data_IF_597108388362
#
_entry.id   IF_597108388362
#
_cell.length_a   1.000
_cell.length_b   1.000
_cell.length_c   1.000
_cell.angle_alpha   90.00
_cell.angle_beta   90.00
_cell.angle_gamma   90.00
#
_symmetry.space_group_name_H-M   'P 1'
#
loop_
_entity.id
_entity.type
_entity.pdbx_description
1 polymer ?
#
# COMPACT_ATOMS: atom_id res chain seq x y z
N UNK A 1 -10.26 -23.00 5.45
CA UNK A 1 -8.80 -22.62 6.32
C UNK A 1 -9.17 -21.14 6.68
N UNK A 2 -8.86 -21.60 8.08
CA UNK A 2 -8.82 -19.69 8.64
C UNK A 2 -7.39 -19.12 8.75
N UNK A 3 -7.38 -17.98 8.19
CA UNK A 3 -6.00 -17.14 8.41
C UNK A 3 -5.91 -17.54 9.48
N UNK A 4 -3.90 -17.86 10.23
CA UNK A 4 -4.05 -18.18 11.32
C UNK A 4 -3.66 -16.78 11.59
N UNK A 5 -3.34 -15.72 10.81
CA UNK A 5 -3.20 -14.24 11.04
C UNK A 5 -3.84 -13.12 11.59
N UNK A 6 -5.35 -13.69 11.76
CA UNK A 6 -7.06 -12.98 11.94
C UNK A 6 -7.37 -13.92 13.24
N UNK A 7 -7.48 -13.06 14.01
CA UNK A 7 -7.99 -13.32 15.38
C UNK A 7 -9.84 -13.80 15.06
N UNK A 8 -9.72 -14.94 15.78
CA UNK A 8 -10.91 -15.73 15.45
C UNK A 8 -12.68 -15.17 15.97
N UNK A 9 -12.21 -13.97 16.55
CA UNK A 9 -13.40 -12.98 17.01
C UNK A 9 -13.67 -11.86 16.37
N UNK A 10 -12.78 -11.99 15.31
CA UNK A 10 -12.80 -10.53 14.37
C UNK A 10 -14.36 -10.90 14.02
N UNK A 11 -14.85 -9.75 13.69
CA UNK A 11 -16.31 -9.60 13.09
C UNK A 11 -16.22 -8.67 11.50
N UNK A 12 -16.31 -9.18 10.68
CA UNK A 12 -15.99 -8.19 9.33
C UNK A 12 -17.37 -7.89 9.01
N UNK A 13 -17.68 -6.34 9.14
CA UNK A 13 -19.04 -5.44 8.44
C UNK A 13 -18.30 -4.67 7.49
N UNK A 14 -19.21 -4.88 6.20
CA UNK A 14 -19.04 -4.16 5.79
C UNK A 14 -18.86 -2.34 5.27
N UNK A 15 -18.05 -1.55 4.48
CA UNK A 15 -17.89 -0.14 4.66
C UNK A 15 -18.87 0.13 3.81
N UNK A 16 -19.18 1.36 3.97
CA UNK A 16 -20.59 1.83 3.23
C UNK A 16 -19.92 3.30 2.42
N UNK A 17 -19.94 3.43 1.16
CA UNK A 17 -19.38 4.07 0.50
C UNK A 17 -20.45 5.66 0.30
N UNK A 18 -20.65 5.97 0.77
CA UNK A 18 -21.47 7.33 0.50
C UNK A 18 -21.67 8.11 -0.33
N UNK A 19 -20.54 8.78 -0.87
CA UNK A 19 -19.73 9.06 -2.18
C UNK A 19 -18.42 9.10 -2.18
N UNK A 20 -18.65 8.78 -3.44
CA UNK A 20 -16.96 9.26 -4.37
C UNK A 20 -16.95 10.15 -5.35
N UNK A 21 -16.46 11.48 -5.26
CA UNK A 21 -16.38 12.61 -6.39
C UNK A 21 -15.15 12.77 -6.88
N UNK A 22 -15.42 12.82 -8.31
CA UNK A 22 -13.45 13.63 -8.77
C UNK A 22 -13.79 14.22 -9.74
N UNK A 23 -12.90 15.04 -9.92
CA UNK A 23 -12.73 15.91 -10.83
C UNK A 23 -11.33 15.78 -11.82
N UNK A 24 -11.28 15.58 -13.13
CA UNK A 24 -9.18 15.25 -13.55
C UNK A 24 -9.49 15.78 -15.07
N UNK A 25 -8.14 16.34 -15.11
CA UNK A 25 -7.96 16.62 -16.39
C UNK A 25 -6.71 15.81 -17.33
N UNK A 26 -6.81 15.52 -18.07
CA UNK A 26 -5.91 14.52 -19.01
C UNK A 26 -5.67 15.01 -20.47
N UNK A 27 -4.47 14.94 -20.85
CA UNK A 27 -4.07 15.16 -22.11
C UNK A 27 -2.82 15.09 -22.66
N UNK A 28 -2.52 15.64 -23.75
CA UNK A 28 -0.96 15.65 -24.20
C UNK A 28 -0.47 16.87 -23.83
N UNK A 29 0.69 17.10 -22.93
CA UNK A 29 1.89 17.92 -23.16
C UNK A 29 2.52 18.34 -24.72
N UNK A 30 2.97 17.14 -24.97
CA UNK A 30 3.49 17.27 -26.42
C UNK A 30 3.44 15.44 -27.01
N UNK A 31 3.59 15.52 -28.16
CA UNK A 31 2.85 14.53 -28.95
C UNK A 31 3.83 13.19 -28.39
N UNK A 32 4.51 13.61 -27.65
CA UNK A 32 5.26 11.86 -26.84
C UNK A 32 4.85 11.83 -25.25
N UNK A 33 4.45 12.91 -24.81
CA UNK A 33 3.53 13.45 -23.38
C UNK A 33 2.45 13.51 -23.29
N UNK A 34 2.08 12.64 -22.25
CA UNK A 34 0.68 12.27 -22.17
C UNK A 34 0.51 12.85 -20.35
N UNK A 35 -0.28 13.19 -19.94
CA UNK A 35 -0.73 13.40 -17.98
C UNK A 35 -1.90 13.22 -18.24
N UNK A 36 -2.37 12.70 -16.70
CA UNK A 36 -3.39 12.34 -16.47
C UNK A 36 -3.22 13.19 -14.49
N UNK A 37 -4.30 13.94 -13.98
CA UNK A 37 -4.19 14.52 -13.31
C UNK A 37 -5.66 14.44 -12.50
N UNK A 38 -6.21 14.05 -11.52
CA UNK A 38 -7.35 14.06 -10.64
C UNK A 38 -7.24 14.31 -9.10
N UNK A 39 -8.16 15.22 -8.39
CA UNK A 39 -8.30 15.61 -7.63
C UNK A 39 -9.89 14.96 -6.91
N UNK A 40 -10.26 14.12 -6.07
CA UNK A 40 -11.24 13.45 -5.34
C UNK A 40 -11.42 14.10 -4.18
N UNK A 41 -12.70 13.53 -3.31
CA UNK A 41 -13.09 12.99 -2.55
C UNK A 41 -14.28 12.50 -2.12
N UNK A 42 -13.73 11.06 -1.33
CA UNK A 42 -14.45 10.23 -0.73
C UNK A 42 -14.82 10.56 0.78
N UNK A 43 -15.91 9.65 0.65
CA UNK A 43 -16.61 9.43 2.33
C UNK A 43 -17.07 8.16 2.60
N UNK A 44 -16.84 7.50 3.16
CA UNK A 44 -17.02 6.04 3.61
C UNK A 44 -17.53 5.45 5.26
N UNK A 45 -18.33 5.46 5.52
CA UNK A 45 -19.02 5.13 7.21
C UNK A 45 -18.81 3.79 6.85
N UNK A 46 -18.30 3.22 8.44
CA UNK A 46 -17.92 2.32 8.62
C UNK A 46 -16.39 1.63 7.66
N UNK A 47 -15.24 2.01 7.46
CA UNK A 47 -14.24 2.04 6.86
C UNK A 47 -13.47 0.71 7.93
N UNK A 48 -13.13 -0.12 7.42
CA UNK A 48 -12.16 -1.44 7.82
C UNK A 48 -11.00 -0.70 8.30
N UNK A 49 -10.00 -0.39 8.94
CA UNK A 49 -8.53 0.05 9.32
C UNK A 49 -8.42 -1.15 10.19
N UNK A 50 -7.26 -1.16 9.44
CA UNK A 50 -5.99 -2.52 10.03
C UNK A 50 -5.36 -2.17 11.03
N UNK A 51 -5.20 -2.46 12.54
CA UNK A 51 -4.12 -2.01 13.37
C UNK A 51 -3.23 -3.21 14.25
N UNK A 52 -1.82 -3.17 14.63
CA UNK A 52 -1.88 -4.20 15.23
C UNK A 52 -1.87 -5.29 16.57
N UNK A 53 -2.30 -5.92 16.27
CA UNK A 53 -3.14 -6.78 17.19
C UNK A 53 -2.06 -6.91 18.96
N UNK A 54 -3.01 -7.05 19.64
CA UNK A 54 -2.41 -7.18 21.27
C UNK A 54 -1.51 -7.94 21.22
N UNK A 55 0.03 -7.20 21.90
CA UNK A 55 0.78 -8.64 22.15
C UNK A 55 0.78 -8.24 24.02
N UNK A 56 0.13 -9.66 24.61
CA UNK A 56 -0.04 -9.42 26.28
C UNK A 56 1.16 -10.61 26.71
N UNK A 57 1.98 -9.89 27.44
CA UNK A 57 3.30 -10.40 27.74
C UNK A 57 2.90 -11.49 28.86
N UNK A 58 3.67 -12.93 28.78
CA UNK A 58 3.32 -14.17 29.49
C UNK A 58 1.76 -15.28 28.39
N UNK A 59 1.16 -14.52 27.59
CA UNK A 59 0.65 -15.11 27.34
C UNK A 59 1.72 -16.86 26.54
N UNK A 60 1.38 -17.54 26.72
CA UNK A 60 1.39 -19.07 26.19
C UNK A 60 0.39 -19.57 25.05
N UNK A 61 -0.25 -18.81 24.84
CA UNK A 61 -0.52 -19.55 23.49
C UNK A 61 0.03 -19.72 22.60
N UNK A 62 0.21 -20.38 21.77
CA UNK A 62 0.87 -21.28 20.47
C UNK A 62 0.38 -20.82 19.18
N UNK A 63 -1.05 -19.89 19.33
CA UNK A 63 -1.25 -19.34 17.86
C UNK A 63 -1.22 -17.76 17.40
N UNK A 64 -0.60 -17.98 16.43
CA UNK A 64 -0.18 -16.98 15.64
C UNK A 64 -0.14 -15.27 15.86
N UNK A 65 -1.70 -15.21 16.16
CA UNK A 65 -2.49 -14.14 16.67
C UNK A 65 -2.01 -13.74 17.77
N UNK A 66 -1.54 -14.65 19.21
CA UNK A 66 -1.56 -14.30 20.20
C UNK A 66 0.11 -13.54 20.77
N UNK A 67 0.98 -13.31 19.51
CA UNK A 67 2.15 -13.04 19.63
C UNK A 67 2.79 -11.87 19.06
N UNK A 68 1.67 -11.13 18.95
CA UNK A 68 1.84 -9.74 18.29
C UNK A 68 2.34 -9.79 16.75
N UNK A 69 1.93 -10.87 16.27
CA UNK A 69 1.99 -11.04 14.77
C UNK A 69 1.06 -11.50 14.00
N UNK A 70 0.07 -10.75 14.56
CA UNK A 70 -1.09 -10.28 13.51
C UNK A 70 -1.80 -9.58 13.46
N UNK A 71 -2.78 -8.89 13.44
CA UNK A 71 -3.72 -7.82 13.38
C UNK A 71 -4.91 -7.61 13.64
N UNK A 72 -5.69 -6.94 14.03
CA UNK A 72 -6.72 -6.63 14.70
C UNK A 72 -7.67 -5.40 13.66
N UNK A 73 -8.90 -5.82 13.37
CA UNK A 73 -9.54 -4.09 12.54
C UNK A 73 -10.38 -3.61 12.98
N UNK A 74 -10.36 -2.41 13.34
CA UNK A 74 -11.31 -1.40 14.16
C UNK A 74 -11.50 -0.24 12.56
N UNK A 75 -13.15 0.10 12.84
CA UNK A 75 -14.06 0.31 12.47
C UNK A 75 -13.76 2.14 12.36
N UNK A 76 -14.02 2.89 11.33
CA UNK A 76 -14.27 4.54 11.89
C UNK A 76 -15.00 5.46 10.28
N UNK A 77 -14.89 5.81 10.36
CA UNK A 77 -16.17 6.95 9.25
C UNK A 77 -14.38 7.79 8.67
N UNK A 78 -14.53 7.08 7.71
CA UNK A 78 -13.32 8.22 7.22
C UNK A 78 -13.79 8.89 5.68
N UNK A 79 -13.08 10.54 6.27
CA UNK A 79 -13.20 11.39 4.52
C UNK A 79 -12.02 11.20 3.80
N UNK A 80 -11.33 10.82 2.83
CA UNK A 80 -10.22 11.33 2.43
C UNK A 80 -10.25 12.26 0.80
N UNK A 81 -9.43 13.23 1.44
CA UNK A 81 -8.90 13.79 0.06
C UNK A 81 -8.08 13.38 -0.45
N UNK A 82 -7.91 13.35 -1.83
CA UNK A 82 -6.93 12.52 -3.07
C UNK A 82 -6.69 13.26 -4.21
N UNK A 83 -5.09 13.49 -4.15
CA UNK A 83 -4.43 13.74 -5.31
C UNK A 83 -3.87 12.80 -5.98
N UNK A 84 -4.41 12.56 -7.38
CA UNK A 84 -3.89 11.43 -8.24
C UNK A 84 -2.52 12.24 -9.10
N UNK A 85 -1.94 11.99 -9.54
CA UNK A 85 -0.82 12.54 -11.22
C UNK A 85 -0.10 11.21 -11.48
N UNK A 86 -0.66 11.39 -13.28
CA UNK A 86 0.14 10.28 -14.03
C UNK A 86 0.99 11.28 -15.15
N UNK A 87 2.02 11.17 -15.32
CA UNK A 87 3.20 11.19 -16.50
C UNK A 87 3.18 10.28 -17.02
N UNK A 88 2.92 9.87 -18.83
CA UNK A 88 4.06 8.81 -19.66
C UNK A 88 4.59 9.75 -20.32
N UNK A 89 5.42 9.40 -20.67
CA UNK A 89 7.01 10.07 -22.07
C UNK A 89 7.30 8.73 -22.72
N UNK A 90 6.84 9.15 -24.15
CA UNK A 90 7.45 7.60 -24.64
C UNK A 90 9.05 8.78 -25.36
N UNK A 91 9.95 8.53 -25.10
CA UNK A 91 11.19 8.96 -25.65
C UNK A 91 11.78 8.97 -26.69
N UNK A 92 11.47 7.74 -27.21
CA UNK A 92 11.84 7.16 -28.49
C UNK A 92 10.61 6.02 -28.67
N UNK A 93 10.92 5.21 -29.89
CA UNK A 93 9.98 4.13 -30.32
C UNK A 93 10.86 3.18 -29.59
N UNK A 94 11.42 2.95 -28.97
CA UNK A 94 12.26 2.13 -28.24
C UNK A 94 12.29 2.19 -26.86
N UNK A 95 12.03 3.42 -26.27
CA UNK A 95 11.91 3.97 -24.40
C UNK A 95 10.53 4.39 -24.12
N UNK A 96 9.81 3.87 -23.10
CA UNK A 96 9.12 4.58 -22.47
C UNK A 96 9.24 4.66 -21.09
N UNK A 97 8.82 5.58 -20.40
CA UNK A 97 8.91 6.08 -19.11
C UNK A 97 7.35 6.02 -18.75
N UNK A 98 6.56 6.04 -17.36
CA UNK A 98 5.42 6.34 -16.60
C UNK A 98 5.70 6.55 -15.62
N UNK A 99 5.42 7.54 -15.02
CA UNK A 99 5.69 8.08 -13.19
C UNK A 99 3.84 8.19 -13.27
N UNK A 100 3.48 7.59 -11.50
CA UNK A 100 2.21 7.88 -11.17
C UNK A 100 2.39 8.27 -10.06
N UNK A 101 1.47 8.94 -9.34
CA UNK A 101 2.02 8.99 -7.82
C UNK A 101 -0.01 9.33 -7.37
N UNK A 102 -0.24 9.19 -5.90
CA UNK A 102 -1.09 9.52 -5.23
C UNK A 102 -0.89 10.26 -3.96
N UNK A 103 -1.54 11.11 -3.53
CA UNK A 103 -1.53 11.22 -2.23
C UNK A 103 -2.78 11.63 -1.36
N UNK A 104 -2.89 11.02 -0.59
CA UNK A 104 -4.08 11.39 0.46
C UNK A 104 -4.06 11.76 1.54
N UNK A 105 -5.16 12.74 2.44
CA UNK A 105 -5.12 13.28 3.33
C UNK A 105 -6.14 12.65 3.90
N UNK A 106 -6.20 11.61 5.04
CA UNK A 106 -7.49 11.28 6.00
C UNK A 106 -8.27 11.66 7.29
N UNK A 107 -9.22 12.24 7.12
CA UNK A 107 -9.37 12.39 8.73
C UNK A 107 -10.79 11.34 8.84
N UNK A 108 -10.29 11.12 9.79
CA UNK A 108 -11.31 9.92 11.17
C UNK A 108 -12.39 11.00 12.21
N UNK A 109 -13.78 9.98 12.36
CA UNK A 109 -14.00 10.79 13.53
C UNK A 109 -13.90 10.44 14.86
N UNK A 110 -13.42 9.36 14.92
CA UNK A 110 -13.38 8.74 16.00
C UNK A 110 -11.47 8.30 16.30
N UNK A 111 -11.24 7.18 15.37
CA UNK A 111 -9.78 6.65 15.41
C UNK A 111 -8.79 8.40 15.11
N UNK A 112 -8.28 7.93 15.90
CA UNK A 112 -6.77 9.43 15.99
C UNK A 112 -6.19 9.68 14.85
N UNK A 113 -5.99 8.43 13.92
CA UNK A 113 -5.31 8.15 12.80
C UNK A 113 -6.06 7.05 11.52
N UNK A 114 -5.78 7.55 10.61
CA UNK A 114 -6.09 6.76 9.40
C UNK A 114 -5.09 5.38 9.47
N UNK A 115 -5.42 4.11 10.43
CA UNK A 115 -4.54 2.83 10.94
C UNK A 115 -4.16 2.21 9.64
N UNK A 116 -2.75 2.26 9.05
CA UNK A 116 -2.15 1.43 8.05
C UNK A 116 -2.27 1.96 6.72
N UNK A 117 -3.50 3.44 6.48
CA UNK A 117 -3.58 4.16 5.22
C UNK A 117 -2.20 4.71 4.31
N UNK A 118 -1.43 4.58 3.42
CA UNK A 118 -0.51 5.23 3.47
C UNK A 118 -0.75 6.55 2.76
N UNK A 119 -0.25 7.53 3.06
CA UNK A 119 -0.75 8.95 2.52
C UNK A 119 0.00 9.18 0.99
N UNK A 120 1.28 8.48 1.40
CA UNK A 120 1.61 8.97 -0.54
C UNK A 120 2.13 7.39 -0.64
N UNK A 121 1.79 7.49 -2.54
CA UNK A 121 2.17 6.22 -3.14
C UNK A 121 2.70 6.67 -4.47
N UNK A 122 3.67 6.22 -4.88
CA UNK A 122 4.13 6.36 -6.47
C UNK A 122 4.74 5.17 -7.08
N UNK A 123 4.42 4.94 -8.46
CA UNK A 123 4.94 4.16 -9.00
C UNK A 123 5.98 4.99 -9.75
N UNK A 124 6.39 3.83 -10.51
CA UNK A 124 7.35 4.06 -12.18
C UNK A 124 7.46 2.98 -13.14
N UNK A 125 7.63 2.88 -14.12
CA UNK A 125 7.68 2.48 -15.01
C UNK A 125 8.60 2.69 -16.11
N UNK A 126 9.92 1.71 -16.67
CA UNK A 126 10.68 2.23 -17.50
C UNK A 126 10.48 0.64 -18.50
N UNK A 127 10.53 1.14 -19.90
CA UNK A 127 10.50 -0.23 -20.44
C UNK A 127 11.26 0.06 -22.01
N UNK A 128 12.03 -0.94 -22.56
CA UNK A 128 12.85 -0.66 -23.11
C UNK A 128 12.56 -1.52 -24.52
N UNK A 129 12.33 -1.38 -25.56
CA UNK A 129 13.05 -2.36 -26.63
C UNK A 129 14.19 -2.14 -27.06
N UNK A 130 15.34 -3.35 -26.89
CA UNK A 130 16.60 -3.08 -26.85
C UNK A 130 16.62 -3.60 -28.75
N UNK A 131 16.32 -4.59 -28.73
CA UNK A 131 16.16 -4.76 -30.46
C UNK A 131 14.80 -5.36 -30.96
N UNK A 132 14.74 -5.62 -31.98
CA UNK A 132 13.28 -5.91 -32.39
C UNK A 132 12.93 -7.12 -31.58
N UNK A 133 13.82 -7.90 -31.46
CA UNK A 133 13.70 -9.54 -30.30
C UNK A 133 14.03 -9.13 -28.85
N UNK A 134 14.58 -8.11 -28.08
CA UNK A 134 15.03 -8.33 -26.51
C UNK A 134 14.04 -7.12 -26.21
N UNK A 135 13.50 -7.50 -25.18
CA UNK A 135 13.04 -6.12 -24.28
C UNK A 135 12.86 -6.31 -23.12
N UNK A 136 13.11 -5.43 -22.52
CA UNK A 136 13.55 -5.63 -20.65
C UNK A 136 12.27 -4.35 -20.50
N UNK A 137 12.38 -4.35 -18.96
CA UNK A 137 11.71 -3.02 -18.29
C UNK A 137 11.45 -3.61 -17.03
N UNK A 138 11.18 -2.46 -16.06
CA UNK A 138 11.55 -2.26 -14.54
C UNK A 138 10.24 -1.48 -13.91
N UNK A 139 9.70 -1.48 -12.70
CA UNK A 139 9.05 -0.95 -12.17
C UNK A 139 9.53 -0.92 -10.97
N UNK A 140 8.87 0.15 -10.24
CA UNK A 140 9.28 0.39 -8.70
C UNK A 140 7.87 1.19 -7.65
N UNK A 141 7.44 0.34 -7.10
CA UNK A 141 6.39 0.97 -6.10
C UNK A 141 7.26 1.62 -5.16
N UNK A 142 6.38 2.34 -4.51
CA UNK A 142 7.27 3.56 -3.24
C UNK A 142 5.74 3.81 -2.50
N UNK A 143 5.50 2.75 -1.54
CA UNK A 143 4.69 3.31 -0.48
C UNK A 143 5.22 4.19 1.12
N UNK A 144 4.78 5.25 1.14
CA UNK A 144 5.22 6.07 2.41
C UNK A 144 4.74 5.68 3.61
N UNK A 145 5.61 6.29 4.44
CA UNK A 145 5.00 5.90 5.82
C UNK A 145 3.71 6.09 6.62
N UNK A 146 3.23 5.20 7.18
CA UNK A 146 1.99 5.04 7.58
C UNK A 146 2.13 4.64 8.98
N UNK A 147 1.04 5.02 9.80
CA UNK A 147 0.52 5.21 11.13
C UNK A 147 0.34 4.26 11.54
N UNK A 148 0.31 3.52 12.53
CA UNK A 148 -0.45 2.24 13.47
C UNK A 148 -0.47 2.55 14.93
N UNK A 149 -0.86 1.41 15.32
CA UNK A 149 -1.04 1.87 17.01
C UNK A 149 -0.49 -0.02 17.20
N UNK A 150 0.32 0.21 18.54
CA UNK A 150 0.45 -0.91 18.94
C UNK A 150 -0.59 -0.51 20.40
N UNK A 151 -0.39 -1.93 21.30
CA UNK A 151 -1.11 -1.88 22.49
C UNK A 151 0.11 -2.47 23.57
N UNK A 152 0.84 -1.81 24.20
CA UNK A 152 1.76 -2.16 25.31
C UNK A 152 1.51 -2.40 26.59
N UNK A 153 1.80 -3.54 26.97
CA UNK A 153 1.23 -3.67 28.46
C UNK A 153 2.43 -2.88 29.24
N UNK A 154 2.09 -2.03 30.31
CA UNK A 154 2.41 -0.96 31.24
C UNK A 154 3.46 -2.29 32.17
N UNK A 155 4.64 -1.60 32.95
CA UNK A 155 5.48 -2.20 33.76
C UNK A 155 4.67 -2.46 34.62
N UNK A 156 4.55 -4.14 34.63
CA UNK A 156 4.31 -5.35 35.62
C UNK A 156 4.35 -5.37 37.23
N UNK A 157 5.96 -3.87 36.93
CA UNK A 157 5.99 -3.76 38.83
C UNK A 157 5.57 -2.72 39.24
N UNK A 158 4.14 -1.89 38.23
CA UNK A 158 3.69 -0.48 39.35
C UNK A 158 2.47 -0.94 38.96
N UNK A 159 2.26 -1.39 37.88
CA UNK A 159 0.41 -1.54 37.15
C UNK A 159 0.13 -2.51 36.66
N UNK A 160 0.16 -3.98 37.37
CA UNK A 160 -0.04 -5.08 36.73
C UNK A 160 -1.48 -4.96 35.77
N UNK A 161 -1.38 -5.42 34.76
CA UNK A 161 -2.81 -5.42 33.52
C UNK A 161 -3.37 -4.12 33.08
N UNK A 162 -2.80 -3.01 33.13
CA UNK A 162 -2.74 -1.89 32.62
C UNK A 162 -2.28 -2.19 31.80
N UNK A 163 -2.97 -1.61 30.33
CA UNK A 163 -2.39 -1.88 28.95
C UNK A 163 -2.24 0.01 28.15
N UNK A 164 -1.59 0.29 27.34
CA UNK A 164 -1.85 1.98 27.07
C UNK A 164 -1.26 1.15 25.40
N UNK A 165 -1.93 2.14 24.54
CA UNK A 165 -1.99 2.12 23.35
C UNK A 165 -1.00 3.13 22.86
N UNK A 166 0.24 2.80 21.80
CA UNK A 166 1.18 3.90 21.55
C UNK A 166 0.83 4.03 19.99
N UNK A 167 0.64 5.50 19.47
CA UNK A 167 0.97 5.05 17.80
C UNK A 167 2.71 4.99 17.38
N UNK A 168 2.61 4.08 16.50
CA UNK A 168 4.33 4.18 15.74
C UNK A 168 3.74 4.64 14.58
N UNK A 169 5.16 4.34 13.90
CA UNK A 169 5.36 5.04 12.25
C UNK A 169 6.11 3.76 11.90
N UNK A 170 5.09 3.21 10.89
CA UNK A 170 5.75 2.22 10.08
C UNK A 170 6.51 2.80 8.71
N UNK A 171 7.80 2.81 8.70
CA UNK A 171 8.62 3.52 8.13
C UNK A 171 8.06 2.80 6.20
N UNK A 172 8.51 3.90 5.56
CA UNK A 172 8.17 3.76 4.22
C UNK A 172 9.12 2.64 3.57
N UNK A 173 8.64 2.14 2.56
CA UNK A 173 9.46 1.18 1.86
C UNK A 173 9.47 1.40 0.22
N UNK A 174 9.70 0.47 -0.85
CA UNK A 174 9.67 0.51 -2.22
C UNK A 174 10.41 -0.71 -2.24
N UNK A 175 9.64 -0.87 -3.63
CA UNK A 175 9.74 -2.56 -4.01
C UNK A 175 9.63 -2.07 -5.75
N UNK A 176 11.35 -3.07 -6.35
CA UNK A 176 10.97 -2.70 -7.54
C UNK A 176 11.52 -4.60 -8.12
N UNK A 177 10.77 -4.43 -9.23
CA UNK A 177 10.44 -5.53 -10.40
C UNK A 177 11.12 -5.14 -11.40
N UNK A 178 11.55 -6.18 -11.99
CA UNK A 178 12.52 -6.24 -13.36
C UNK A 178 11.93 -7.76 -14.26
N UNK A 179 12.05 -6.76 -16.03
CA UNK A 179 11.78 -8.47 -16.58
C UNK A 179 12.80 -8.16 -17.96
N UNK A 180 13.04 -9.25 -18.11
CA UNK A 180 13.46 -9.34 -19.65
C UNK A 180 12.99 -10.35 -20.46
N UNK A 181 12.51 -10.19 -21.73
CA UNK A 181 12.14 -10.81 -22.36
C UNK A 181 12.96 -11.25 -24.20
N UNK A 182 12.48 -11.77 -24.75
CA UNK A 182 13.07 -12.74 -26.11
C UNK A 182 11.46 -13.19 -27.01
N UNK A 183 11.56 -12.32 -27.86
CA UNK A 183 10.63 -12.52 -29.24
C UNK A 183 11.42 -13.77 -30.16
N UNK A 184 11.13 -14.69 -29.72
CA UNK A 184 12.17 -16.09 -31.07
C UNK A 184 11.76 -16.38 -32.35
N UNK A 185 9.87 -15.85 -32.27
CA UNK A 185 8.99 -15.48 -33.39
C UNK A 185 7.59 -14.83 -33.40
N UNK A 186 6.95 -14.93 -33.83
CA UNK A 186 5.12 -14.89 -34.04
C UNK A 186 4.75 -15.26 -33.25
N UNK A 187 5.27 -16.52 -32.51
CA UNK A 187 3.72 -17.24 -31.83
C UNK A 187 5.01 -17.77 -30.41
N UNK A 188 6.39 -17.24 -30.45
CA UNK A 188 7.04 -17.89 -28.83
C UNK A 188 8.04 -16.55 -28.70
N UNK A 189 7.41 -16.51 -27.23
CA UNK A 189 8.26 -15.60 -26.67
C UNK A 189 8.80 -16.54 -25.11
N UNK A 190 10.17 -15.90 -25.18
CA UNK A 190 10.57 -16.33 -23.48
C UNK A 190 10.89 -15.33 -22.54
N UNK A 191 10.34 -15.51 -21.37
CA UNK A 191 11.04 -14.10 -20.18
C UNK A 191 11.23 -14.82 -19.07
N UNK A 192 11.94 -13.70 -18.40
CA UNK A 192 12.81 -13.84 -16.92
C UNK A 192 12.02 -12.82 -16.58
N UNK A 193 11.20 -12.88 -15.20
CA UNK A 193 10.62 -11.69 -14.16
C UNK A 193 11.58 -12.24 -13.10
N UNK A 194 11.92 -10.94 -12.61
CA UNK A 194 12.47 -10.96 -10.92
C UNK A 194 11.33 -9.90 -9.87
N UNK A 195 10.99 -10.15 -8.94
CA UNK A 195 9.65 -9.18 -8.18
C UNK A 195 10.92 -8.78 -6.73
N UNK A 196 10.39 -7.95 -6.30
CA UNK A 196 10.86 -7.43 -5.12
C UNK A 196 12.79 -7.83 -5.08
N UNK A 197 13.48 -7.37 -5.99
CA UNK A 197 14.67 -7.45 -6.34
C UNK A 197 15.53 -6.42 -5.61
N UNK A 198 15.11 -5.61 -4.79
CA UNK A 198 15.67 -4.90 -3.52
C UNK A 198 15.58 -5.59 -2.38
N UNK A 199 14.85 -6.75 -1.92
CA UNK A 199 14.88 -7.66 -0.78
C UNK A 199 14.67 -6.63 0.28
N UNK A 200 14.19 -5.44 0.11
CA UNK A 200 13.87 -4.56 0.82
C UNK A 200 12.72 -5.56 2.25
N UNK A 201 13.02 -5.46 3.31
CA UNK A 201 11.97 -5.80 4.84
C UNK A 201 11.20 -4.83 5.07
N UNK A 202 10.17 -4.74 5.17
CA UNK A 202 9.09 -3.78 5.46
C UNK A 202 7.59 -4.69 6.17
N UNK A 203 7.54 -3.83 7.28
CA UNK A 203 6.20 -4.20 8.05
C UNK A 203 4.75 -4.08 7.30
N UNK A 204 4.15 -4.43 6.98
CA UNK A 204 2.44 -4.34 6.35
C UNK A 204 1.63 -4.08 7.68
N UNK A 205 1.73 -3.92 8.87
CA UNK A 205 0.87 -4.06 9.56
C UNK A 205 1.81 -4.16 11.46
#
# INVERSE_FOLDING_TARGET
>A
DQNTFVSPTLFITPTDNKFDIYVGLKGKLASSVAFNVRGSLKNEDNKALFVSNEYILGNTNTEGYAYGNSFNVVYDNVKTISFFGELKADFSKNVSFGINGTYNYFTSDVQAEAWNLPQLKVGTTLDFNLTEKWYAGTNVFFVGERKDVVTVQDDLSINPGTYTQQEVTLDSYFDLNAHVGYKYNARLTAFLKGNNLANQQYNRW
#
